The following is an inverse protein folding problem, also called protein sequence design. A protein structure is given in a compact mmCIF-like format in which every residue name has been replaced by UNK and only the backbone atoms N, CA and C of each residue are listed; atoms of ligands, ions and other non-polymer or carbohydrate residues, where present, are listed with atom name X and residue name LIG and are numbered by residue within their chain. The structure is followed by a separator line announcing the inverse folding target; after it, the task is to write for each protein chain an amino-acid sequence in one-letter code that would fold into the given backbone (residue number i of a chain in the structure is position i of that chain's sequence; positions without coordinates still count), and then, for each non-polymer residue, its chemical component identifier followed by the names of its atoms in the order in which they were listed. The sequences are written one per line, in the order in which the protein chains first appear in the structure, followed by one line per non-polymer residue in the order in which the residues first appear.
data_IF_773089302281
#
_entry.id   IF_773089302281
#
_cell.length_a   1.000
_cell.length_b   1.000
_cell.length_c   1.000
_cell.angle_alpha   90.00
_cell.angle_beta   90.00
_cell.angle_gamma   90.00
#
_symmetry.space_group_name_H-M   'P 1'
#
loop_
_entity.id
_entity.type
_entity.pdbx_description
1 polymer ?
#
# COMPACT_ATOMS: atom_id res chain seq x y z
N UNK A 1 2.81 5.96 11.66
CA UNK A 1 1.64 6.07 11.18
C UNK A 1 0.61 5.23 10.16
N UNK A 2 -0.51 4.84 10.32
CA UNK A 2 -0.89 3.39 9.54
C UNK A 2 -1.50 4.24 8.48
N UNK A 3 -1.85 3.22 7.14
CA UNK A 3 -2.75 3.82 6.51
C UNK A 3 -2.80 2.73 5.26
N UNK A 4 -4.23 2.55 5.07
CA UNK A 4 -4.84 2.18 3.82
C UNK A 4 -4.54 2.66 2.85
N UNK A 5 -3.23 2.04 1.93
CA UNK A 5 -3.15 2.52 0.18
C UNK A 5 -3.97 1.53 -0.94
N UNK A 6 -4.88 2.43 -1.05
CA UNK A 6 -5.69 2.22 -2.16
C UNK A 6 -4.78 2.31 -3.93
N UNK A 7 -5.01 1.47 -4.57
CA UNK A 7 -4.39 1.41 -5.87
C UNK A 7 -5.15 1.13 -6.99
N UNK A 8 -5.42 1.61 -8.22
CA UNK A 8 -5.82 1.22 -9.18
C UNK A 8 -4.88 1.22 -10.59
N UNK A 9 -5.18 0.72 -11.86
CA UNK A 9 -4.45 0.88 -12.53
C UNK A 9 -5.27 0.54 -14.13
N UNK A 10 -4.69 0.58 -15.05
CA UNK A 10 -5.41 0.15 -16.66
C UNK A 10 -5.49 -1.27 -16.61
N UNK A 11 -6.37 -1.88 -17.08
CA UNK A 11 -5.70 -3.43 -17.40
C UNK A 11 -4.85 -3.70 -18.58
N UNK A 12 -5.00 -2.59 -19.56
CA UNK A 12 -3.86 -2.42 -20.37
C UNK A 12 -2.08 -2.19 -19.66
N UNK A 13 -2.08 -1.95 -18.58
CA UNK A 13 -0.68 -1.72 -18.44
C UNK A 13 -0.22 -2.45 -17.48
N UNK A 14 -1.08 -3.82 -17.29
CA UNK A 14 -0.87 -4.49 -15.76
C UNK A 14 0.31 -5.30 -16.22
N UNK A 15 1.24 -5.61 -17.17
CA UNK A 15 2.35 -6.16 -17.28
C UNK A 15 3.61 -5.35 -16.53
N UNK A 16 3.30 -3.81 -17.14
CA UNK A 16 3.73 -3.11 -16.51
C UNK A 16 3.98 -2.85 -15.13
N UNK A 17 3.08 -2.36 -14.51
CA UNK A 17 2.52 -2.96 -13.01
C UNK A 17 3.11 -3.93 -12.67
N UNK A 18 3.27 -5.31 -13.39
CA UNK A 18 3.48 -6.25 -12.19
C UNK A 18 4.92 -6.69 -12.07
N UNK A 19 5.87 -5.49 -13.31
CA UNK A 19 7.20 -5.61 -13.63
C UNK A 19 8.01 -4.68 -12.02
N UNK A 20 6.81 -3.44 -12.21
CA UNK A 20 7.24 -2.45 -11.30
C UNK A 20 7.02 -2.96 -9.87
N UNK A 21 6.25 -3.86 -9.29
CA UNK A 21 5.81 -4.69 -8.21
C UNK A 21 6.87 -5.65 -7.94
N UNK A 22 7.50 -6.20 -8.87
CA UNK A 22 8.68 -6.89 -8.67
C UNK A 22 9.95 -6.25 -8.38
N UNK A 23 9.92 -5.34 -9.13
CA UNK A 23 11.44 -4.07 -8.81
C UNK A 23 10.98 -3.90 -7.32
N UNK A 24 9.91 -3.38 -7.08
CA UNK A 24 9.84 -2.59 -5.83
C UNK A 24 9.90 -3.12 -4.56
N UNK A 25 9.49 -4.80 -4.75
CA UNK A 25 9.34 -5.36 -3.86
C UNK A 25 10.91 -6.29 -3.17
N UNK A 26 11.83 -6.01 -4.51
CA UNK A 26 13.22 -6.29 -3.97
C UNK A 26 13.87 -5.13 -3.63
N UNK A 27 13.49 -3.81 -4.07
CA UNK A 27 13.84 -2.86 -3.47
C UNK A 27 13.60 -2.88 -1.95
N UNK A 28 12.37 -2.88 -1.69
CA UNK A 28 11.90 -2.99 0.09
C UNK A 28 12.76 -3.70 0.83
N UNK A 29 13.12 -5.14 0.06
CA UNK A 29 13.98 -6.03 1.14
C UNK A 29 15.23 -5.55 0.86
N UNK A 30 15.77 -4.90 0.10
CA UNK A 30 17.19 -4.91 0.45
C UNK A 30 17.49 -3.59 1.19
N UNK A 31 16.51 -2.59 1.30
CA UNK A 31 16.54 -1.70 2.34
C UNK A 31 15.36 -1.00 2.82
N UNK A 32 15.01 -2.01 3.45
CA UNK A 32 13.69 -2.04 4.65
C UNK A 32 13.27 -0.59 5.17
N UNK A 33 14.93 0.20 5.56
CA UNK A 33 14.34 1.37 6.49
C UNK A 33 13.85 2.45 5.46
N UNK A 34 14.29 2.42 4.59
CA UNK A 34 14.36 3.22 3.13
C UNK A 34 12.69 3.87 2.68
N UNK A 35 11.86 2.42 3.29
CA UNK A 35 10.91 2.32 2.41
C UNK A 35 9.44 2.66 3.06
N UNK A 36 8.33 2.44 3.27
CA UNK A 36 7.11 2.28 3.75
C UNK A 36 6.74 0.77 4.05
N UNK A 37 6.57 0.43 5.60
CA UNK A 37 6.18 -1.52 6.12
C UNK A 37 4.82 -1.46 5.74
N UNK A 38 4.91 -2.55 5.08
CA UNK A 38 3.88 -3.51 4.29
C UNK A 38 3.28 -4.06 5.60
N UNK A 39 2.28 -4.05 6.05
CA UNK A 39 1.63 -4.84 7.31
C UNK A 39 0.74 -5.51 6.88
N UNK A 40 0.08 -5.41 5.80
CA UNK A 40 -0.92 -6.73 5.54
C UNK A 40 -0.74 -7.18 3.98
N UNK A 41 -0.89 -7.96 4.08
CA UNK A 41 -1.14 -8.85 2.52
C UNK A 41 -1.34 -7.70 1.62
N UNK A 42 -1.20 -7.97 0.09
CA UNK A 42 -2.05 -6.95 -1.46
C UNK A 42 -3.54 -8.00 -1.38
N UNK A 43 -4.26 -7.09 -1.30
CA UNK A 43 -5.82 -7.50 -1.42
C UNK A 43 -6.30 -6.60 -2.13
N UNK A 44 -6.51 -7.63 -3.98
CA UNK A 44 -6.86 -7.23 -4.91
C UNK A 44 -8.65 -7.03 -5.04
N UNK A 45 -9.51 -6.25 -5.59
CA UNK A 45 -11.13 -6.58 -6.05
C UNK A 45 -10.86 -7.98 -6.99
N UNK A 46 -12.19 -7.87 -6.76
CA UNK A 46 -12.56 -9.42 -7.88
C UNK A 46 -12.97 -8.33 -9.06
N UNK A 47 -13.73 -7.73 -9.34
CA UNK A 47 -13.65 -7.07 -10.45
C UNK A 47 -12.93 -5.87 -11.55
N UNK A 48 -11.92 -5.95 -10.82
CA UNK A 48 -11.28 -5.12 -11.55
C UNK A 48 -9.58 -4.73 -11.04
N UNK A 49 -8.71 -4.26 -11.82
CA UNK A 49 -7.49 -3.71 -11.65
C UNK A 49 -7.54 -2.51 -10.45
N UNK A 50 -7.88 -2.93 -9.42
CA UNK A 50 -8.24 -2.56 -8.15
C UNK A 50 -7.81 -3.05 -6.67
N UNK A 51 -7.22 -2.15 -5.79
CA UNK A 51 -6.84 -3.24 -4.75
C UNK A 51 -6.13 -1.91 -3.77
N UNK A 52 -5.95 -2.57 -2.20
CA UNK A 52 -5.56 -2.37 -1.23
C UNK A 52 -4.55 -2.93 -0.52
N UNK A 53 -3.76 -2.10 0.08
CA UNK A 53 -2.63 -2.96 1.23
C UNK A 53 -2.55 -1.98 2.76
N UNK A 54 -2.25 -2.50 3.38
CA UNK A 54 -1.72 -1.84 4.92
C UNK A 54 -0.67 -1.35 4.70
N UNK A 55 0.02 -0.06 5.22
CA UNK A 55 1.30 0.32 4.98
C UNK A 55 1.22 1.45 6.75
N UNK A 56 2.84 0.95 7.14
CA UNK A 56 3.44 1.71 8.43
C UNK A 56 3.87 2.62 7.74
N UNK A 57 4.71 3.75 7.93
CA UNK A 57 5.32 4.72 8.07
C UNK A 57 5.48 6.13 9.10
N UNK A 58 6.64 6.80 9.77
CA UNK A 58 6.43 7.45 9.86
C UNK A 58 6.70 8.40 9.17
N UNK A 59 7.10 8.56 8.20
CA UNK A 59 8.16 8.96 7.16
C UNK A 59 6.97 9.24 5.72
N UNK A 60 6.28 10.94 5.87
CA UNK A 60 5.37 10.65 4.65
C UNK A 60 6.22 10.57 2.95
N UNK A 61 7.63 10.83 3.36
CA UNK A 61 8.07 10.67 1.92
C UNK A 61 8.50 9.48 1.26
N UNK A 62 8.36 7.70 1.84
CA UNK A 62 8.28 6.85 1.76
C UNK A 62 7.01 6.75 1.00
N UNK A 63 5.52 7.31 1.40
CA UNK A 63 4.41 7.27 0.38
C UNK A 63 4.63 8.12 -1.29
N UNK A 64 5.71 9.08 -0.72
CA UNK A 64 5.88 9.65 -1.81
C UNK A 64 6.67 8.72 -3.15
N UNK A 65 7.85 7.76 -2.40
CA UNK A 65 8.28 7.11 -3.21
C UNK A 65 7.74 6.02 -4.24
N UNK A 66 6.06 5.37 -3.20
CA UNK A 66 5.47 4.85 -3.93
C UNK A 66 5.40 5.40 -5.04
N UNK A 67 4.55 6.51 -5.04
CA UNK A 67 3.92 7.30 -5.99
C UNK A 67 4.84 7.35 -7.28
N UNK A 68 5.79 7.69 -6.90
CA UNK A 68 6.61 8.07 -7.87
C UNK A 68 7.21 6.26 -9.14
N UNK A 69 7.44 5.43 -8.04
CA UNK A 69 7.80 4.56 -8.67
C UNK A 69 7.17 3.87 -9.84
N UNK A 70 5.67 3.81 -9.57
CA UNK A 70 4.53 3.46 -9.86
C UNK A 70 3.67 4.37 -11.09
N UNK A 71 3.84 5.61 -11.24
CA UNK A 71 3.39 6.53 -12.25
C UNK A 71 4.14 6.47 -13.54
N UNK A 72 3.07 6.65 -14.25
CA UNK A 72 2.21 7.22 -14.80
C UNK A 72 0.90 5.96 -14.69
N UNK A 73 1.31 4.66 -14.41
CA UNK A 73 0.37 3.63 -14.59
C UNK A 73 -0.84 3.15 -13.62
N UNK A 74 -0.02 3.38 -12.20
CA UNK A 74 -0.71 3.43 -11.32
C UNK A 74 -1.30 4.54 -10.12
N UNK A 75 -2.46 4.81 -10.00
CA UNK A 75 -3.23 6.03 -8.48
C UNK A 75 -3.10 5.21 -7.90
N UNK A 76 -2.56 6.20 -7.16
CA UNK A 76 -2.82 5.63 -5.36
C UNK A 76 -3.71 6.70 -4.41
N UNK A 77 -4.55 6.36 -3.32
CA UNK A 77 -5.40 6.81 -2.56
C UNK A 77 -4.50 6.29 -1.14
N UNK A 78 -4.19 7.03 -0.21
CA UNK A 78 -3.71 6.57 1.38
C UNK A 78 -4.55 7.78 2.16
N UNK A 79 -4.97 6.60 2.62
CA UNK A 79 -6.42 6.87 3.73
C UNK A 79 -5.61 6.51 5.20
N UNK A 80 -5.28 7.63 6.45
CA UNK A 80 -4.61 7.62 7.30
C UNK A 80 -5.37 6.51 8.26
N UNK A 81 -5.31 5.86 8.73
CA UNK A 81 -6.12 4.95 9.98
C UNK A 81 -5.48 4.90 11.64
N UNK A 82 -6.59 5.20 12.30
CA UNK A 82 -6.16 4.39 14.21
C UNK A 82 -6.90 3.82 14.09
N UNK A 83 -6.09 2.65 14.90
CA UNK A 83 -6.67 1.21 15.92
C UNK A 83 -7.32 2.10 16.98
N UNK A 84 -8.70 1.76 16.95
CA UNK A 84 -9.57 1.85 18.21
C UNK A 84 -9.41 0.40 19.23
N UNK A 85 -9.18 0.97 20.55
CA UNK A 85 -9.32 -0.15 21.89
C UNK A 85 -10.75 -0.60 21.44
N UNK A 86 -10.80 -1.59 21.62
CA UNK A 86 -12.42 -2.66 22.06
C UNK A 86 -12.45 -2.43 23.35
N UNK A 87 -13.33 -1.75 23.60
CA UNK A 87 -13.69 -1.69 24.96
C UNK A 87 -14.78 -2.72 25.04
N UNK A 88 -13.74 -3.56 26.25
CA UNK A 88 -14.83 -4.70 27.02
C UNK A 88 -16.12 -4.43 27.88
N UNK A 89 -17.09 -4.38 26.88
CA UNK A 89 -18.41 -4.14 28.50
C UNK A 89 -18.25 -5.42 28.88
N UNK A 90 -17.32 -5.08 29.69
CA UNK A 90 -18.37 -6.86 30.90
C UNK A 90 -19.54 -5.65 31.71
N UNK A 91 -21.18 -5.84 31.18
CA UNK A 91 -22.08 -5.66 31.61
C UNK A 91 -22.42 -6.47 32.99
N UNK A 92 -22.07 -5.74 34.23
CA UNK A 92 -22.28 -6.07 35.17
C UNK A 92 -23.80 -6.54 35.60
#
# INVERSE_FOLDING_TARGET
MEYIMFWEYDSADHNTVMDKLKQFREEVKNNPEENAKFISKNYSMVDGPEGFQLVETDNPEHLVKIVRHYMPEVRFRFAPIVELKKVDQKTK
#
